data_IF_116366365066
#
_entry.id   IF_116366365066
#
_cell.length_a   1.000
_cell.length_b   1.000
_cell.length_c   1.000
_cell.angle_alpha   90.00
_cell.angle_beta   90.00
_cell.angle_gamma   90.00
#
_symmetry.space_group_name_H-M   'P 1'
#
loop_
_entity.id
_entity.type
_entity.pdbx_description
1 polymer ?
#
# COMPACT_ATOMS: atom_id res chain seq x y z
N UNK A 1 -1.35 15.73 16.77
CA UNK A 1 0.41 15.40 16.18
C UNK A 1 -0.17 14.67 14.60
N UNK A 2 0.41 14.69 13.71
CA UNK A 2 1.08 14.23 12.68
C UNK A 2 0.01 13.09 11.76
N UNK A 3 -0.45 13.88 11.10
CA UNK A 3 -1.49 13.50 9.55
C UNK A 3 -0.72 12.03 9.17
N UNK A 4 -0.87 11.02 10.07
CA UNK A 4 0.16 10.23 8.77
C UNK A 4 -0.41 10.18 7.40
N UNK A 5 -0.01 9.94 6.45
CA UNK A 5 -0.51 9.78 5.25
C UNK A 5 -0.81 8.35 5.21
N UNK A 6 -2.31 8.43 4.88
CA UNK A 6 -3.14 7.00 5.40
C UNK A 6 -2.47 5.69 4.21
N UNK A 7 -1.21 5.30 4.19
CA UNK A 7 -0.41 4.37 3.19
C UNK A 7 -1.42 3.15 3.32
N UNK A 8 -1.06 2.08 2.33
CA UNK A 8 -1.91 1.14 2.09
C UNK A 8 -2.39 -0.08 3.32
N UNK A 9 -1.13 -0.08 4.24
CA UNK A 9 -0.97 -0.37 5.27
C UNK A 9 -2.17 -0.12 6.19
N UNK A 10 -3.06 1.10 6.06
CA UNK A 10 -3.48 1.66 7.46
C UNK A 10 -4.83 1.74 6.59
N UNK A 11 -5.32 1.68 5.54
CA UNK A 11 -6.54 0.72 4.99
C UNK A 11 -7.25 0.39 6.02
N UNK A 12 -8.18 0.01 6.16
CA UNK A 12 -9.92 -0.49 6.94
C UNK A 12 -10.50 -0.98 5.71
N UNK A 13 -10.68 -2.19 6.24
CA UNK A 13 -11.80 -2.99 5.18
C UNK A 13 -13.08 -1.72 4.56
N UNK A 14 -13.22 -0.97 5.50
CA UNK A 14 -14.04 0.28 4.12
C UNK A 14 -13.46 1.15 3.41
N UNK A 15 -12.18 1.51 3.61
CA UNK A 15 -11.51 1.80 2.88
C UNK A 15 -11.21 0.89 1.45
N UNK A 16 -10.99 -0.24 1.76
CA UNK A 16 -10.71 -1.06 0.72
C UNK A 16 -11.47 -1.46 -0.16
N UNK A 17 -13.15 -1.29 0.20
CA UNK A 17 -14.15 -1.38 -0.18
C UNK A 17 -14.58 -0.06 -0.92
N UNK A 18 -14.48 0.74 -0.70
CA UNK A 18 -14.54 2.47 -0.78
C UNK A 18 -13.77 2.76 -2.21
N UNK A 19 -12.69 2.39 -2.31
CA UNK A 19 -11.39 2.57 -2.80
C UNK A 19 -10.74 1.67 -3.29
N UNK A 20 -11.31 0.50 -3.77
CA UNK A 20 -11.32 -0.73 -4.46
C UNK A 20 -10.72 -0.32 -5.94
N UNK A 21 -10.91 0.40 -6.28
CA UNK A 21 -10.12 0.60 -7.98
C UNK A 21 -8.82 1.54 -7.20
N UNK A 22 -9.09 2.24 -6.93
CA UNK A 22 -7.43 3.01 -6.16
C UNK A 22 -6.37 1.70 -6.02
N UNK A 23 -7.11 0.47 -5.14
CA UNK A 23 -6.12 -0.90 -4.48
C UNK A 23 -5.66 -1.11 -6.02
N UNK A 24 -6.38 -1.55 -7.25
CA UNK A 24 -6.15 -1.93 -8.28
C UNK A 24 -5.10 -1.67 -8.79
N UNK A 25 -4.76 -0.25 -9.23
CA UNK A 25 -4.11 0.51 -9.49
C UNK A 25 -2.86 0.46 -8.95
N UNK A 26 -3.36 0.71 -7.01
CA UNK A 26 -1.59 0.29 -6.89
C UNK A 26 -1.35 -0.99 -6.37
N UNK A 27 -2.00 -2.28 -6.63
CA UNK A 27 -1.24 -3.28 -6.59
C UNK A 27 -1.29 -4.38 -7.66
N UNK A 28 -1.64 -3.65 -9.34
CA UNK A 28 -2.02 -4.18 -10.31
C UNK A 28 0.21 -4.25 -11.17
N UNK A 29 0.52 -3.24 -10.82
CA UNK A 29 2.00 -3.37 -11.06
C UNK A 29 3.03 -2.90 -9.66
N UNK A 30 3.06 -4.40 -9.14
CA UNK A 30 3.29 -3.88 -7.66
C UNK A 30 4.70 -4.45 -7.41
N UNK A 31 5.35 -2.85 -7.32
CA UNK A 31 7.47 -2.62 -7.13
C UNK A 31 7.53 -3.20 -5.95
N UNK A 32 7.25 -3.04 -4.86
CA UNK A 32 7.35 -3.12 -3.65
C UNK A 32 6.10 -3.69 -2.90
N UNK A 33 6.65 -4.31 -2.16
CA UNK A 33 6.06 -5.13 -0.50
C UNK A 33 6.63 -5.07 0.93
N UNK A 34 5.48 -4.59 1.58
CA UNK A 34 5.60 -4.29 2.96
C UNK A 34 5.61 -5.22 3.83
N UNK A 35 7.26 -5.53 3.92
CA UNK A 35 7.91 -6.62 4.79
C UNK A 35 7.23 -6.53 6.14
N UNK A 36 6.75 -5.35 6.82
CA UNK A 36 5.53 -6.15 7.95
C UNK A 36 4.60 -6.20 8.25
N UNK A 37 3.92 -5.79 7.02
CA UNK A 37 2.27 -6.24 7.03
C UNK A 37 1.56 -6.78 5.57
N UNK A 38 3.06 -7.45 4.62
CA UNK A 38 2.69 -8.69 3.44
C UNK A 38 1.84 -7.73 2.20
N UNK A 39 1.35 -6.25 2.43
CA UNK A 39 1.01 -6.05 1.06
C UNK A 39 1.69 -5.10 0.35
N UNK A 40 1.27 -5.24 -0.93
CA UNK A 40 2.39 -5.06 -2.03
C UNK A 40 1.67 -3.47 -2.82
N UNK A 41 2.61 -2.71 -3.55
CA UNK A 41 2.26 -1.62 -4.01
C UNK A 41 3.73 -1.21 -5.21
N UNK A 42 2.59 -0.32 -6.51
CA UNK A 42 3.60 0.28 -7.38
C UNK A 42 4.39 0.96 -6.55
N UNK A 43 4.62 1.95 -5.65
CA UNK A 43 5.28 2.57 -5.10
C UNK A 43 5.59 2.65 -3.44
N UNK A 44 6.95 2.67 -3.21
CA UNK A 44 7.10 3.16 -1.87
C UNK A 44 6.18 3.72 -0.79
N UNK A 45 5.94 4.76 -1.06
CA UNK A 45 4.68 5.50 -0.36
C UNK A 45 3.30 4.98 0.28
N UNK A 46 3.04 4.06 -0.45
CA UNK A 46 1.46 3.54 -0.27
C UNK A 46 1.72 2.43 0.66
N UNK A 47 3.44 2.25 1.09
CA UNK A 47 4.04 1.12 2.03
C UNK A 47 4.16 1.99 3.63
N UNK A 48 4.00 1.35 4.56
CA UNK A 48 4.44 1.65 6.35
C UNK A 48 6.43 1.22 6.59
N UNK A 49 6.74 -0.01 5.42
CA UNK A 49 7.95 -0.62 4.95
C UNK A 49 7.73 -1.20 4.46
N UNK A 50 7.92 -0.45 2.98
CA UNK A 50 7.95 -1.04 1.89
C UNK A 50 9.43 -1.51 1.08
N UNK A 51 9.62 -2.67 0.83
CA UNK A 51 11.09 -3.10 0.22
C UNK A 51 10.88 -3.40 -1.33
N UNK A 52 11.50 -2.89 -2.23
CA UNK A 52 11.65 -3.49 -3.44
C UNK A 52 11.42 -4.96 -3.96
N UNK A 53 10.68 -5.43 -4.69
CA UNK A 53 10.46 -6.52 -5.29
C UNK A 53 11.62 -7.18 -6.42
N UNK A 54 11.92 -6.48 -7.15
CA UNK A 54 13.20 -6.53 -7.65
C UNK A 54 14.11 -6.24 -7.30
N UNK A 55 15.22 -7.17 -7.39
CA UNK A 55 16.24 -7.49 -7.48
C UNK A 55 17.46 -6.55 -8.33
#
# INVERSE_FOLDING_TARGET
MSSKCKTLCDWSKKDFVSKFDELKTIVGDPKFACVKCGRAACEKKWLCKGKPLGG
#
